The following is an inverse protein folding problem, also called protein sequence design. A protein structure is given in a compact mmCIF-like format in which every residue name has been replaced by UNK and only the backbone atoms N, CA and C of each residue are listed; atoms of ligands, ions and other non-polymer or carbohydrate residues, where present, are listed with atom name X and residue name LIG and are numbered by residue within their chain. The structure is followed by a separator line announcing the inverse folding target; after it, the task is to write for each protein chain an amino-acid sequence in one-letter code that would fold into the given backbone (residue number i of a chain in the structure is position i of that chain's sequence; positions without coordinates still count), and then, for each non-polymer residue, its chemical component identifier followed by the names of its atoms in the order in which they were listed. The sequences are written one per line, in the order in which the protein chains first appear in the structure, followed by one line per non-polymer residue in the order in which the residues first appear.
data_IF_156992512727
#
_entry.id   IF_156992512727
#
_cell.length_a   1.000
_cell.length_b   1.000
_cell.length_c   1.000
_cell.angle_alpha   90.00
_cell.angle_beta   90.00
_cell.angle_gamma   90.00
#
_symmetry.space_group_name_H-M   'P 1'
#
loop_
_entity.id
_entity.type
_entity.pdbx_description
1 polymer ?
#
# COMPACT_ATOMS: atom_id res chain seq x y z
N UNK A 1 3.50 6.64 20.92
CA UNK A 1 2.27 7.58 20.57
C UNK A 1 3.64 8.93 20.77
N UNK A 2 4.31 9.24 21.39
CA UNK A 2 4.98 10.59 21.74
C UNK A 2 5.91 11.24 20.12
N UNK A 3 6.59 10.39 19.59
CA UNK A 3 6.67 10.60 18.13
C UNK A 3 5.57 11.30 16.88
N UNK A 4 4.39 10.23 17.03
CA UNK A 4 3.50 11.06 16.47
C UNK A 4 3.30 12.46 16.48
N UNK A 5 2.90 12.48 17.92
CA UNK A 5 2.26 13.66 18.78
C UNK A 5 3.61 14.53 17.92
N UNK A 6 4.61 14.48 18.60
CA UNK A 6 5.70 15.39 18.17
C UNK A 6 6.08 15.88 16.30
N UNK A 7 5.32 14.89 16.04
CA UNK A 7 4.84 14.88 14.61
C UNK A 7 3.65 15.74 13.82
N UNK A 8 2.55 16.22 14.89
CA UNK A 8 1.37 16.54 14.73
C UNK A 8 0.69 15.22 13.76
N UNK A 9 1.10 14.33 13.57
CA UNK A 9 0.24 13.20 12.86
C UNK A 9 -0.90 12.43 13.73
N UNK A 10 -1.90 13.05 13.27
CA UNK A 10 -2.74 11.96 13.96
C UNK A 10 -3.26 10.94 13.95
N UNK A 11 -2.81 9.69 14.73
CA UNK A 11 -3.12 8.17 14.51
C UNK A 11 -4.86 7.84 14.81
N UNK A 12 -5.02 7.16 13.52
CA UNK A 12 -6.57 7.04 13.84
C UNK A 12 -6.88 5.72 14.28
N UNK A 13 -7.66 5.54 15.10
CA UNK A 13 -8.43 4.29 15.76
C UNK A 13 -8.61 3.46 14.47
N UNK A 14 -8.08 1.81 14.64
CA UNK A 14 -8.41 1.01 13.72
C UNK A 14 -8.90 -0.37 14.66
N UNK A 15 -9.71 -0.90 14.60
CA UNK A 15 -9.77 -2.30 15.54
C UNK A 15 -9.02 -3.33 14.76
N UNK A 16 -8.19 -3.83 15.97
CA UNK A 16 -7.71 -5.27 15.68
C UNK A 16 -8.21 -6.03 14.51
N UNK A 17 -7.24 -6.81 14.35
CA UNK A 17 -7.52 -7.94 13.05
C UNK A 17 -8.80 -7.47 12.12
N UNK A 18 -9.03 -6.28 11.72
CA UNK A 18 -9.83 -6.00 10.45
C UNK A 18 -9.11 -5.17 9.61
N UNK A 19 -8.32 -6.15 8.79
CA UNK A 19 -7.08 -5.94 7.62
C UNK A 19 -7.92 -5.63 6.06
N UNK A 20 -9.11 -5.55 6.11
CA UNK A 20 -10.26 -5.25 5.77
C UNK A 20 -10.51 -4.06 5.63
N UNK A 21 -10.65 -3.15 6.68
CA UNK A 21 -10.82 -1.76 6.92
C UNK A 21 -9.77 -0.87 6.41
N UNK A 22 -8.79 -1.49 6.39
CA UNK A 22 -7.03 -0.94 5.95
C UNK A 22 -6.75 -0.52 4.41
N UNK A 23 -7.00 0.81 3.66
CA UNK A 23 -7.44 1.08 3.03
C UNK A 23 -5.96 0.79 1.98
N UNK A 24 -4.80 0.63 2.93
CA UNK A 24 -3.41 -0.17 2.22
C UNK A 24 -3.33 -1.42 2.01
N UNK A 25 -4.22 -2.29 2.58
CA UNK A 25 -3.86 -3.60 2.07
C UNK A 25 -5.13 -4.41 0.97
N UNK A 26 -5.91 -3.26 0.70
CA UNK A 26 -6.31 -3.18 -0.89
C UNK A 26 -5.34 -3.00 -2.46
N UNK A 27 -4.57 -1.66 -1.94
CA UNK A 27 -3.31 -1.09 -2.69
C UNK A 27 -2.48 -2.37 -2.57
N UNK A 28 -1.93 -3.18 -1.14
CA UNK A 28 -0.83 -4.22 -1.66
C UNK A 28 -1.17 -5.18 -1.99
N UNK A 29 -2.60 -5.28 -2.13
CA UNK A 29 -3.15 -6.91 -3.11
C UNK A 29 -3.13 -6.49 -4.55
N UNK A 30 -3.16 -5.52 -5.01
CA UNK A 30 -3.23 -4.82 -6.04
C UNK A 30 -1.76 -4.87 -6.94
N UNK A 31 -0.77 -4.16 -6.15
CA UNK A 31 1.29 -4.51 -6.22
C UNK A 31 1.25 -5.82 -6.46
N UNK A 32 1.15 -6.58 -5.56
CA UNK A 32 1.63 -7.62 -5.53
C UNK A 32 1.04 -8.16 -6.57
N UNK A 33 -0.53 -8.30 -7.01
CA UNK A 33 -0.90 -9.37 -7.88
C UNK A 33 0.22 -8.49 -9.60
N UNK A 34 0.13 -7.41 -9.58
CA UNK A 34 1.14 -6.44 -10.55
C UNK A 34 2.41 -7.44 -10.68
N UNK A 35 3.18 -7.21 -9.58
CA UNK A 35 4.40 -7.71 -9.52
C UNK A 35 4.78 -9.22 -9.82
N UNK A 36 3.78 -9.99 -9.31
CA UNK A 36 3.91 -11.30 -9.42
C UNK A 36 3.51 -11.51 -11.08
N UNK A 37 2.80 -11.13 -11.72
CA UNK A 37 3.04 -11.26 -13.43
C UNK A 37 4.19 -11.13 -14.11
N UNK A 38 4.72 -10.39 -13.63
CA UNK A 38 6.24 -10.18 -13.69
C UNK A 38 6.90 -10.87 -13.63
N UNK A 39 6.84 -12.03 -12.45
CA UNK A 39 7.55 -13.50 -12.46
C UNK A 39 8.91 -12.47 -12.13
N UNK A 40 9.76 -11.57 -10.92
CA UNK A 40 10.91 -11.66 -10.89
C UNK A 40 11.64 -12.81 -10.46
N UNK A 41 12.71 -12.97 -10.76
CA UNK A 41 13.54 -14.21 -10.31
C UNK A 41 14.61 -14.11 -9.31
N UNK A 42 14.93 -12.95 -8.89
CA UNK A 42 15.75 -12.37 -7.84
C UNK A 42 14.83 -11.17 -7.23
N UNK A 43 15.77 -10.40 -6.13
CA UNK A 43 15.62 -9.28 -5.13
C UNK A 43 15.86 -8.19 -5.78
N UNK A 44 16.40 -7.92 -6.98
CA UNK A 44 16.88 -6.63 -7.57
C UNK A 44 15.60 -6.50 -8.81
N UNK A 45 15.21 -7.67 -9.16
CA UNK A 45 14.39 -7.70 -10.48
C UNK A 45 12.87 -7.40 -9.62
N UNK A 46 12.50 -8.52 -8.65
CA UNK A 46 11.39 -7.59 -7.49
C UNK A 46 11.51 -5.89 -7.09
N UNK A 47 12.71 -6.04 -6.63
CA UNK A 47 12.39 -4.29 -6.18
C UNK A 47 12.05 -3.59 -7.47
N UNK A 48 13.02 -4.01 -8.40
CA UNK A 48 12.38 -2.94 -9.72
C UNK A 48 11.11 -2.83 -10.12
N UNK A 49 10.45 -4.17 -10.20
CA UNK A 49 9.29 -4.33 -10.19
C UNK A 49 8.28 -3.84 -9.77
N UNK A 50 8.32 -3.88 -8.34
CA UNK A 50 7.72 -3.50 -7.58
C UNK A 50 7.64 -1.74 -7.71
N UNK A 51 8.80 -0.85 -7.61
CA UNK A 51 8.67 0.45 -8.50
C UNK A 51 8.23 0.64 -9.64
N UNK A 52 8.25 -0.19 -10.59
CA UNK A 52 7.57 0.44 -11.93
C UNK A 52 5.79 0.06 -11.80
N UNK A 53 5.24 -1.09 -11.22
CA UNK A 53 3.77 -1.14 -10.61
C UNK A 53 3.60 0.02 -10.43
N UNK A 54 4.16 0.38 -9.09
CA UNK A 54 3.71 1.59 -7.97
C UNK A 54 3.70 2.37 -9.15
N UNK A 55 4.57 2.82 -9.70
CA UNK A 55 4.60 4.15 -10.64
C UNK A 55 3.27 4.21 -11.50
N UNK A 56 2.94 2.60 -12.16
CA UNK A 56 1.56 3.14 -12.82
C UNK A 56 0.01 2.81 -11.94
N UNK A 57 0.08 2.86 -10.74
CA UNK A 57 -0.67 3.16 -10.39
C UNK A 57 -1.58 4.20 -9.89
N UNK A 58 -2.94 4.78 -10.67
CA UNK A 58 -3.21 6.30 -10.29
C UNK A 58 -3.67 6.19 -9.03
N UNK A 59 -3.38 7.86 -8.80
CA UNK A 59 -3.58 8.87 -7.73
C UNK A 59 -5.10 8.57 -7.70
N UNK A 60 -5.33 8.41 -8.47
CA UNK A 60 -7.13 8.09 -8.27
C UNK A 60 -7.83 7.22 -7.99
N UNK A 61 -7.33 5.76 -7.97
CA UNK A 61 -7.19 4.66 -7.29
C UNK A 61 -7.12 4.70 -5.80
N UNK A 62 -6.15 5.92 -4.99
CA UNK A 62 -5.69 5.50 -4.18
C UNK A 62 -6.84 6.33 -3.63
N UNK A 63 -7.39 7.19 -3.84
CA UNK A 63 -8.28 8.13 -3.36
C UNK A 63 -9.71 6.89 -3.21
N UNK A 64 -10.16 6.38 -4.38
CA UNK A 64 -11.36 5.72 -4.03
C UNK A 64 -11.79 4.92 -2.88
N UNK A 65 -10.24 4.28 -2.65
CA UNK A 65 -9.84 3.36 -1.27
C UNK A 65 -10.55 3.89 -0.01
N UNK A 66 -9.97 5.51 0.02
CA UNK A 66 -10.47 5.97 0.84
C UNK A 66 -11.91 6.47 1.34
N UNK A 67 -12.54 6.96 -0.33
CA UNK A 67 -14.03 7.11 0.48
C UNK A 67 -15.24 6.37 0.53
N UNK A 68 -14.75 5.05 0.73
CA UNK A 68 -15.46 3.60 0.96
C UNK A 68 -16.13 3.68 2.11
#
# INVERSE_FOLDING_TARGET
MEWFKNKHIQVLEWPSQSPDLNPIENLWKELKTAVHKCSPSNLTELELFCKEEWEKMSVSRCAKLIET
#
